data_IF_846571374106
#
_entry.id   IF_846571374106
#
_cell.length_a   1.000
_cell.length_b   1.000
_cell.length_c   1.000
_cell.angle_alpha   90.00
_cell.angle_beta   90.00
_cell.angle_gamma   90.00
#
_symmetry.space_group_name_H-M   'P 1'
#
loop_
_entity.id
_entity.type
_entity.pdbx_description
1 polymer ?
#
# COMPACT_ATOMS: atom_id res chain seq x y z
N UNK A 1 -24.06 -5.34 8.66
CA UNK A 1 -24.69 -4.74 9.73
C UNK A 1 -26.02 -5.37 9.56
N UNK A 2 -26.19 -5.94 10.98
CA UNK A 2 -27.80 -6.37 11.19
C UNK A 2 -28.84 -5.37 10.81
N UNK A 3 -29.56 -5.29 9.89
CA UNK A 3 -30.90 -4.19 9.71
C UNK A 3 -31.39 -3.41 11.27
N UNK A 4 -30.87 -1.92 11.54
CA UNK A 4 -31.70 -1.71 12.67
C UNK A 4 -30.82 -0.86 13.74
N UNK A 5 -29.36 -1.47 13.69
CA UNK A 5 -28.37 -1.06 14.40
C UNK A 5 -28.64 0.78 14.60
N UNK A 6 -28.86 1.59 14.02
CA UNK A 6 -29.52 3.06 13.58
C UNK A 6 -31.13 3.61 13.16
N UNK A 7 -31.01 4.19 14.69
CA UNK A 7 -32.39 4.84 14.29
C UNK A 7 -32.52 6.96 13.99
N UNK A 8 -33.07 7.18 13.19
CA UNK A 8 -33.14 8.75 13.72
C UNK A 8 -34.53 9.14 13.60
N UNK A 9 -34.79 10.50 14.92
CA UNK A 9 -36.26 10.61 15.53
C UNK A 9 -36.64 11.56 14.75
N UNK A 10 -37.35 11.27 14.06
CA UNK A 10 -37.87 12.56 12.78
C UNK A 10 -38.35 13.87 13.83
N UNK A 11 -38.27 14.85 13.66
CA UNK A 11 -38.03 16.22 14.51
C UNK A 11 -40.24 16.64 14.57
N UNK A 12 -40.68 16.35 12.98
CA UNK A 12 -42.10 16.62 13.25
C UNK A 12 -42.92 15.42 13.70
N UNK A 13 -42.31 13.95 13.53
CA UNK A 13 -43.53 13.27 14.05
C UNK A 13 -42.97 12.75 15.36
N UNK A 14 -41.82 13.42 15.81
CA UNK A 14 -40.89 12.32 16.95
C UNK A 14 -41.33 10.87 16.93
N UNK A 15 -41.72 10.03 15.63
CA UNK A 15 -41.39 8.40 15.31
C UNK A 15 -39.92 8.40 15.55
N UNK A 16 -39.88 7.30 15.51
CA UNK A 16 -37.89 6.90 15.14
C UNK A 16 -38.20 5.80 13.83
N UNK A 17 -36.95 5.99 13.08
CA UNK A 17 -37.06 5.23 11.71
C UNK A 17 -35.87 4.78 11.62
N UNK A 18 -35.59 3.52 10.79
CA UNK A 18 -34.40 3.44 10.66
C UNK A 18 -33.52 4.14 10.17
N UNK A 19 -32.27 4.41 10.58
CA UNK A 19 -31.30 5.21 9.78
C UNK A 19 -30.27 4.56 8.83
N UNK A 20 -29.80 5.62 7.82
CA UNK A 20 -28.86 5.46 7.05
C UNK A 20 -27.64 5.74 7.67
N UNK A 21 -26.47 5.35 6.53
CA UNK A 21 -25.18 5.98 6.72
C UNK A 21 -25.43 7.44 6.11
N UNK A 22 -25.74 7.57 4.83
CA UNK A 22 -26.15 8.89 4.40
C UNK A 22 -26.84 9.64 5.01
N UNK A 23 -28.38 9.32 5.64
CA UNK A 23 -28.69 10.51 6.54
C UNK A 23 -27.88 10.62 7.75
N UNK A 24 -26.70 9.85 8.26
CA UNK A 24 -25.79 10.47 9.42
C UNK A 24 -24.89 11.44 9.28
N UNK A 25 -24.32 11.11 7.78
CA UNK A 25 -23.57 12.05 7.18
C UNK A 25 -23.91 13.73 6.84
N UNK A 26 -25.45 13.45 6.35
CA UNK A 26 -25.60 14.70 5.89
C UNK A 26 -26.14 15.88 7.31
N UNK A 27 -26.38 15.19 8.29
CA UNK A 27 -26.75 15.79 9.28
C UNK A 27 -25.20 16.58 9.83
N UNK A 28 -24.25 16.35 9.18
CA UNK A 28 -22.82 16.79 9.83
C UNK A 28 -22.70 17.88 9.75
N UNK A 29 -21.97 19.11 10.07
CA UNK A 29 -21.74 20.79 9.45
C UNK A 29 -21.04 20.97 8.91
N UNK A 30 -20.43 19.98 7.70
CA UNK A 30 -18.99 20.09 6.62
C UNK A 30 -19.61 20.01 5.19
N UNK A 31 -18.79 20.95 4.44
CA UNK A 31 -19.55 20.87 3.10
C UNK A 31 -19.57 19.69 2.03
N UNK A 32 -20.72 19.88 1.67
CA UNK A 32 -21.00 18.72 0.73
C UNK A 32 -19.86 17.92 0.16
N UNK A 33 -18.49 18.41 -0.33
CA UNK A 33 -17.59 17.43 -1.30
C UNK A 33 -17.30 16.76 -0.33
N UNK A 34 -16.89 17.53 1.51
CA UNK A 34 -16.28 16.73 2.34
C UNK A 34 -17.73 15.90 3.06
N UNK A 35 -18.10 15.82 2.87
CA UNK A 35 -19.63 14.51 3.64
C UNK A 35 -19.63 13.92 2.46
N UNK A 36 -19.37 13.62 1.27
CA UNK A 36 -19.50 12.84 0.29
C UNK A 36 -17.96 11.81 0.01
N UNK A 37 -16.88 12.55 0.92
CA UNK A 37 -15.74 11.66 1.04
C UNK A 37 -15.63 10.67 1.92
N UNK A 38 -16.40 11.44 3.14
CA UNK A 38 -16.60 10.66 4.69
C UNK A 38 -17.42 9.26 3.99
N UNK A 39 -18.48 9.46 3.23
CA UNK A 39 -18.89 8.51 3.56
C UNK A 39 -19.02 7.55 2.36
N UNK A 40 -18.04 7.88 1.31
CA UNK A 40 -17.30 7.45 0.19
C UNK A 40 -16.18 5.96 1.47
N UNK A 41 -15.58 6.59 2.39
CA UNK A 41 -14.69 6.23 3.04
C UNK A 41 -15.05 5.16 4.15
N UNK A 42 -16.46 5.46 4.69
CA UNK A 42 -16.99 4.48 5.68
C UNK A 42 -17.52 3.73 4.86
N UNK A 43 -18.31 3.04 3.80
CA UNK A 43 -18.31 2.40 2.65
C UNK A 43 -17.75 1.49 2.23
N UNK A 44 -16.20 1.66 2.30
CA UNK A 44 -15.60 1.05 1.77
C UNK A 44 -14.73 0.51 2.68
N UNK A 45 -14.55 1.29 4.16
CA UNK A 45 -14.24 0.60 5.44
C UNK A 45 -15.55 -1.05 5.88
N UNK A 46 -17.03 -0.89 5.71
CA UNK A 46 -17.47 -1.95 5.47
C UNK A 46 -17.29 -2.96 4.36
N UNK A 47 -17.37 -2.23 3.12
CA UNK A 47 -16.64 -3.58 2.47
C UNK A 47 -15.67 -4.01 2.37
N UNK A 48 -14.71 -3.44 3.03
CA UNK A 48 -13.53 -4.21 3.10
C UNK A 48 -13.40 -5.40 4.76
N UNK A 49 -14.52 -4.72 5.36
CA UNK A 49 -14.75 -5.74 6.76
C UNK A 49 -15.65 -6.88 6.39
N UNK A 50 -16.23 -6.51 5.25
CA UNK A 50 -16.99 -7.92 4.84
C UNK A 50 -16.34 -9.12 3.87
N UNK A 51 -15.63 -8.51 3.36
CA UNK A 51 -14.25 -9.31 3.07
C UNK A 51 -13.76 -9.56 3.44
N UNK A 52 -13.30 -9.28 4.79
CA UNK A 52 -12.36 -9.85 5.74
C UNK A 52 -12.94 -11.10 6.50
N UNK A 53 -13.77 -10.73 6.85
CA UNK A 53 -14.82 -11.91 7.09
C UNK A 53 -15.03 -13.31 6.18
N UNK A 54 -14.85 -13.09 5.19
CA UNK A 54 -14.76 -14.27 4.39
C UNK A 54 -13.52 -15.22 4.30
N UNK A 55 -12.13 -14.57 4.81
CA UNK A 55 -10.77 -14.88 5.51
C UNK A 55 -10.66 -15.47 6.33
N UNK A 56 -10.02 -17.02 6.02
CA UNK A 56 -9.67 -17.94 7.40
C UNK A 56 -9.29 -16.68 8.79
N UNK A 57 -10.07 -17.04 9.58
CA UNK A 57 -9.57 -16.28 10.83
C UNK A 57 -8.84 -17.78 11.63
N UNK A 58 -7.64 -17.49 12.52
CA UNK A 58 -6.92 -18.25 13.14
C UNK A 58 -7.65 -18.19 14.56
N UNK A 59 -7.89 -19.51 15.19
CA UNK A 59 -8.68 -19.43 16.88
C UNK A 59 -7.81 -18.96 17.40
N UNK A 60 -5.91 -19.33 17.82
CA UNK A 60 -4.97 -18.72 18.58
C UNK A 60 -3.66 -18.14 17.38
N UNK A 61 -3.78 -16.59 18.17
CA UNK A 61 -2.98 -15.76 17.16
C UNK A 61 -1.81 -15.64 18.36
N UNK A 62 -1.37 -16.58 19.90
CA UNK A 62 -0.46 -16.59 20.53
C UNK A 62 0.99 -17.10 20.06
N UNK A 63 0.64 -18.19 19.01
CA UNK A 63 1.43 -18.69 18.41
C UNK A 63 1.92 -18.74 17.33
N UNK A 64 1.60 -17.17 16.59
CA UNK A 64 1.62 -16.96 14.99
C UNK A 64 2.78 -16.66 15.10
N UNK A 65 3.82 -16.65 14.40
CA UNK A 65 4.93 -15.77 13.60
C UNK A 65 4.63 -14.15 13.31
N UNK A 66 5.05 -13.57 13.21
CA UNK A 66 5.12 -12.03 13.51
C UNK A 66 4.53 -11.31 12.05
N UNK A 67 4.58 -12.19 10.89
CA UNK A 67 4.10 -11.27 9.67
C UNK A 67 2.42 -12.55 9.57
N UNK A 68 2.52 -13.36 10.20
CA UNK A 68 1.40 -14.12 10.40
C UNK A 68 0.02 -13.30 11.37
N UNK A 69 1.16 -13.13 12.16
CA UNK A 69 0.24 -12.53 13.45
C UNK A 69 -0.36 -10.95 12.92
N UNK A 70 0.72 -10.02 12.04
CA UNK A 70 -0.17 -9.09 11.60
C UNK A 70 -0.57 -9.16 10.72
N UNK A 71 -0.48 -9.99 9.87
CA UNK A 71 -2.15 -10.21 8.76
C UNK A 71 -3.42 -10.48 9.82
N UNK A 72 -3.31 -11.34 10.40
CA UNK A 72 -4.54 -11.36 11.32
C UNK A 72 -5.16 -10.75 12.56
N UNK A 73 -4.93 -9.59 12.01
CA UNK A 73 -5.28 -8.65 13.10
C UNK A 73 -5.92 -7.61 11.68
N UNK A 74 -7.42 -7.91 12.18
CA UNK A 74 -8.16 -6.80 11.35
C UNK A 74 -9.20 -6.34 12.02
N UNK A 75 -9.10 -6.02 13.14
CA UNK A 75 -9.40 -4.86 14.11
C UNK A 75 -9.08 -3.50 14.02
N UNK A 76 -7.72 -3.19 12.91
CA UNK A 76 -7.06 -1.93 13.20
C UNK A 76 -7.48 -0.89 14.05
N UNK A 77 -7.81 0.53 13.38
CA UNK A 77 -7.60 1.33 14.14
C UNK A 77 -8.66 1.22 14.96
N UNK A 78 -8.74 1.84 16.93
CA UNK A 78 -10.01 1.41 17.55
C UNK A 78 -10.82 2.54 17.47
N UNK A 79 -10.07 3.92 16.93
CA UNK A 79 -11.19 5.15 17.43
C UNK A 79 -11.51 5.22 15.98
N UNK A 80 -11.23 5.43 14.68
CA UNK A 80 -10.74 6.32 13.54
C UNK A 80 -12.22 5.34 13.27
N UNK A 81 -13.61 5.86 12.63
CA UNK A 81 -14.01 5.17 11.77
C UNK A 81 -14.03 4.61 10.32
N UNK A 82 -13.86 5.16 9.84
CA UNK A 82 -12.84 4.92 8.07
C UNK A 82 -11.36 4.42 8.63
N UNK A 83 -11.30 3.51 9.27
CA UNK A 83 -9.87 2.87 9.62
C UNK A 83 -9.70 2.19 8.83
N UNK A 84 -10.25 1.42 7.36
CA UNK A 84 -9.77 0.75 6.60
C UNK A 84 -10.93 1.27 4.91
N UNK A 85 -10.84 2.47 4.74
CA UNK A 85 -10.88 3.10 3.67
C UNK A 85 -10.50 2.68 2.83
N UNK A 86 -8.83 2.81 2.74
CA UNK A 86 -8.37 2.47 1.45
C UNK A 86 -8.75 3.08 0.01
N UNK A 87 -8.67 4.08 -0.06
CA UNK A 87 -9.53 4.76 -1.47
C UNK A 87 -8.47 4.71 -2.39
N UNK A 88 -8.62 3.93 -3.71
CA UNK A 88 -7.93 3.93 -4.65
C UNK A 88 -8.04 2.40 -5.02
N UNK A 89 -8.28 1.19 -3.69
CA UNK A 89 -7.99 -0.43 -4.02
C UNK A 89 -9.40 -0.53 -4.59
N UNK A 90 -9.54 -1.41 -5.00
CA UNK A 90 -11.26 -2.07 -5.20
C UNK A 90 -10.45 -3.34 -4.28
N UNK A 91 -11.61 -4.15 -4.47
CA UNK A 91 -11.75 -5.31 -3.61
C UNK A 91 -10.99 -6.26 -4.09
N UNK A 92 -10.95 -6.33 -5.33
CA UNK A 92 -9.44 -7.34 -5.72
C UNK A 92 -8.64 -7.02 -5.89
N UNK A 93 -8.02 -5.52 -5.52
CA UNK A 93 -7.01 -4.73 -5.08
C UNK A 93 -6.48 -5.48 -3.88
N UNK A 94 -7.59 -4.97 -3.00
CA UNK A 94 -7.34 -5.65 -1.37
C UNK A 94 -6.96 -6.76 -1.30
N UNK A 95 -7.60 -7.94 -2.16
CA UNK A 95 -7.72 -9.54 -1.84
C UNK A 95 -5.78 -9.90 -2.22
N UNK A 96 -5.33 -8.51 -3.29
CA UNK A 96 -3.89 -8.82 -3.92
C UNK A 96 -3.19 -8.11 -2.70
N UNK A 97 -3.29 -7.08 -2.63
CA UNK A 97 -2.47 -6.74 -1.67
C UNK A 97 -2.72 -5.92 0.06
N UNK A 98 -4.18 -6.56 0.65
CA UNK A 98 -4.35 -5.59 1.62
C UNK A 98 -3.72 -6.76 2.73
N UNK A 99 -3.03 -6.20 3.83
CA UNK A 99 -2.88 -7.08 4.78
C UNK A 99 -3.10 -8.39 5.50
N UNK A 100 -4.81 -8.67 5.03
CA UNK A 100 -5.35 -9.45 6.11
C UNK A 100 -5.42 -10.53 5.14
N UNK A 101 -5.64 -10.69 3.91
CA UNK A 101 -5.77 -11.61 2.79
C UNK A 101 -4.36 -12.28 3.12
N UNK A 102 -3.39 -11.55 3.27
CA UNK A 102 -1.90 -12.34 3.83
C UNK A 102 -1.28 -13.07 2.58
N UNK A 103 -1.46 -11.88 1.16
CA UNK A 103 -0.83 -12.47 -0.44
C UNK A 103 0.23 -11.85 -0.42
N UNK A 104 1.31 -13.29 -0.69
CA UNK A 104 2.38 -12.44 -0.75
C UNK A 104 2.33 -11.86 -2.51
N UNK A 105 3.45 -11.06 -2.64
CA UNK A 105 3.53 -10.46 -4.06
C UNK A 105 4.86 -10.07 -3.89
N UNK A 106 5.52 -10.24 -5.54
CA UNK A 106 6.22 -9.70 -6.01
C UNK A 106 6.63 -8.53 -6.31
N UNK A 107 8.05 -7.10 -6.04
CA UNK A 107 7.57 -5.68 -6.48
C UNK A 107 8.08 -5.56 -7.96
N UNK A 108 7.41 -4.56 -8.49
CA UNK A 108 8.07 -4.51 -9.58
C UNK A 108 9.17 -3.67 -9.50
N UNK A 109 10.58 -3.66 -10.69
CA UNK A 109 11.79 -2.66 -10.72
C UNK A 109 11.23 -1.38 -12.02
N UNK A 110 11.83 -0.57 -11.23
CA UNK A 110 12.28 0.35 -12.46
C UNK A 110 13.74 0.42 -12.02
N UNK A 111 14.41 0.88 -13.04
CA UNK A 111 15.50 1.85 -13.65
C UNK A 111 15.53 3.14 -14.03
N UNK A 112 15.90 3.77 -13.19
CA UNK A 112 15.41 5.36 -13.00
C UNK A 112 16.48 6.07 -12.99
N UNK A 113 16.98 7.44 -13.96
CA UNK A 113 17.63 7.97 -14.56
C UNK A 113 18.72 9.05 -13.02
N UNK A 114 19.98 8.76 -13.01
CA UNK A 114 20.40 9.42 -11.56
C UNK A 114 19.97 11.36 -11.03
N UNK A 115 19.73 11.67 -12.12
CA UNK A 115 19.10 12.93 -12.40
C UNK A 115 17.91 13.09 -11.50
N UNK A 116 17.05 12.26 -11.85
CA UNK A 116 15.47 12.40 -10.89
C UNK A 116 15.74 11.29 -9.77
N UNK A 117 17.15 10.64 -9.11
CA UNK A 117 17.06 10.56 -7.89
C UNK A 117 17.94 11.36 -6.63
N UNK A 118 17.36 10.81 -5.85
CA UNK A 118 18.45 10.95 -4.31
C UNK A 118 18.17 9.37 -3.61
N UNK A 119 19.44 8.95 -2.89
CA UNK A 119 19.62 8.02 -2.53
C UNK A 119 20.41 8.15 -1.78
N UNK A 120 19.99 7.24 -0.19
CA UNK A 120 21.31 7.54 0.95
C UNK A 120 21.12 5.60 1.14
N UNK A 121 22.14 5.33 1.03
CA UNK A 121 22.74 3.82 1.13
C UNK A 121 23.15 3.21 2.40
N UNK A 122 23.55 2.68 2.95
CA UNK A 122 24.82 2.18 3.77
C UNK A 122 25.86 1.89 2.87
N UNK A 123 26.02 1.62 2.19
CA UNK A 123 26.89 0.62 1.19
C UNK A 123 26.57 1.52 -0.35
N UNK A 124 27.49 1.58 -1.27
CA UNK A 124 27.99 1.05 -2.37
C UNK A 124 26.46 0.77 -3.29
N UNK A 125 25.96 1.51 -4.17
CA UNK A 125 24.75 0.98 -5.32
C UNK A 125 24.82 -0.68 -5.28
N UNK A 126 25.83 -1.02 -6.18
CA UNK A 126 25.78 -2.38 -6.32
C UNK A 126 25.96 -3.91 -5.05
N UNK A 127 26.82 -3.67 -4.41
CA UNK A 127 26.71 -3.76 -3.20
C UNK A 127 25.20 -4.16 -2.55
N UNK A 128 24.80 -2.96 -1.83
CA UNK A 128 23.41 -3.15 -1.22
C UNK A 128 22.88 -3.55 -2.17
N UNK A 129 22.17 -3.47 -3.28
CA UNK A 129 21.62 -4.56 -4.18
C UNK A 129 21.82 -5.90 -4.22
N UNK A 130 23.23 -6.27 -4.17
CA UNK A 130 23.48 -7.77 -4.19
C UNK A 130 23.16 -8.04 -2.91
N UNK A 131 23.25 -7.20 -1.54
CA UNK A 131 23.02 -7.92 -0.36
C UNK A 131 21.52 -8.10 -0.69
N UNK A 132 20.94 -6.99 -0.60
CA UNK A 132 19.19 -7.15 -0.23
C UNK A 132 18.50 -8.35 -1.27
N UNK A 133 19.37 -8.79 -3.11
CA UNK A 133 18.45 -9.10 -3.41
C UNK A 133 18.93 -10.71 -3.93
N UNK A 134 20.18 -10.59 -2.90
CA UNK A 134 20.85 -12.04 -3.42
C UNK A 134 21.38 -12.08 -4.66
N UNK A 135 22.38 -12.90 -5.10
CA UNK A 135 23.16 -12.86 -6.28
C UNK A 135 22.16 -13.61 -7.54
N UNK A 136 21.44 -14.24 -7.42
CA UNK A 136 20.34 -14.54 -8.23
C UNK A 136 19.48 -13.71 -8.84
N UNK A 137 19.10 -13.02 -8.14
CA UNK A 137 17.66 -12.32 -8.14
C UNK A 137 18.10 -10.56 -8.71
N UNK A 138 19.55 -10.08 -8.07
CA UNK A 138 20.42 -8.77 -9.17
C UNK A 138 20.93 -9.19 -10.01
N UNK A 139 21.51 -10.41 -10.55
CA UNK A 139 22.03 -10.68 -11.79
C UNK A 139 20.82 -10.59 -12.62
N UNK A 140 19.46 -11.30 -12.34
CA UNK A 140 18.25 -10.81 -13.49
C UNK A 140 18.40 -9.55 -13.87
N UNK A 141 18.11 -8.29 -12.49
CA UNK A 141 17.80 -6.97 -12.84
C UNK A 141 19.13 -6.47 -13.61
N UNK A 142 20.54 -6.25 -13.30
CA UNK A 142 21.77 -6.28 -14.05
C UNK A 142 21.39 -7.12 -15.39
N UNK A 143 20.75 -7.94 -15.90
CA UNK A 143 20.83 -8.09 -17.27
C UNK A 143 19.95 -7.71 -18.09
N UNK A 144 18.89 -7.30 -16.94
CA UNK A 144 17.42 -6.59 -17.79
C UNK A 144 17.60 -5.22 -18.12
N UNK A 145 18.85 -4.85 -17.25
CA UNK A 145 19.32 -3.08 -17.14
C UNK A 145 20.39 -2.77 -18.38
N UNK A 146 21.06 -3.72 -18.55
CA UNK A 146 21.87 -3.97 -20.11
C UNK A 146 21.05 -4.15 -21.16
N UNK A 147 20.00 -5.12 -21.34
CA UNK A 147 19.28 -5.34 -22.38
C UNK A 147 18.61 -4.10 -22.68
N UNK A 148 18.74 -2.98 -22.02
CA UNK A 148 17.47 -1.80 -21.72
C UNK A 148 18.85 -0.64 -22.08
N UNK A 149 19.92 -1.11 -22.32
CA UNK A 149 21.33 -0.36 -22.48
C UNK A 149 21.32 1.07 -21.58
N UNK A 150 20.58 0.42 -19.98
CA UNK A 150 21.24 1.00 -18.65
C UNK A 150 22.15 0.41 -17.59
N UNK A 151 22.96 1.61 -16.86
CA UNK A 151 23.92 0.38 -15.81
C UNK A 151 23.27 1.56 -14.85
N UNK A 152 23.96 0.73 -13.91
CA UNK A 152 23.68 1.51 -12.20
C UNK A 152 24.70 2.80 -12.37
N UNK A 153 25.55 3.33 -13.27
CA UNK A 153 26.11 4.53 -13.06
C UNK A 153 25.39 5.24 -13.76
N UNK A 154 24.38 4.97 -14.56
CA UNK A 154 23.25 6.16 -15.41
C UNK A 154 22.08 6.10 -14.83
N UNK A 155 21.57 4.78 -13.63
CA UNK A 155 20.14 4.60 -13.31
C UNK A 155 20.69 4.16 -12.33
N UNK A 156 19.44 4.45 -11.34
CA UNK A 156 19.73 3.84 -9.85
C UNK A 156 18.03 2.92 -9.52
N UNK A 157 18.67 1.83 -8.99
CA UNK A 157 17.30 1.10 -8.65
C UNK A 157 16.07 1.10 -8.20
N UNK A 158 14.69 1.55 -8.34
CA UNK A 158 13.34 2.04 -7.33
C UNK A 158 12.65 0.70 -7.48
N UNK A 159 12.45 -0.18 -6.23
CA UNK A 159 11.49 -1.00 -6.59
C UNK A 159 10.12 0.25 -6.09
N UNK A 160 8.80 -0.76 -6.82
CA UNK A 160 7.33 0.02 -7.33
C UNK A 160 6.82 -1.38 -6.44
N UNK A 161 5.90 -0.93 -5.78
CA UNK A 161 4.52 -1.81 -5.40
C UNK A 161 3.62 -2.32 -6.81
N UNK A 162 3.37 -3.12 -7.18
CA UNK A 162 2.85 -3.75 -8.29
C UNK A 162 1.29 -2.81 -8.53
N UNK A 163 0.87 -2.34 -7.86
CA UNK A 163 -0.32 -1.71 -7.61
C UNK A 163 -0.41 -0.31 -8.28
N UNK A 164 0.75 -0.09 -8.09
CA UNK A 164 1.71 1.36 -8.43
C UNK A 164 1.89 1.37 -9.52
N UNK A 165 2.65 0.22 -9.66
CA UNK A 165 3.01 0.32 -11.39
C UNK A 165 1.94 0.29 -12.56
N UNK A 166 1.02 -0.21 -12.16
CA UNK A 166 -0.68 -0.90 -12.60
C UNK A 166 -1.08 0.92 -12.87
N UNK A 167 -1.02 1.73 -11.51
CA UNK A 167 -1.31 2.93 -11.91
C UNK A 167 -0.97 3.88 -12.83
N UNK A 168 0.54 3.78 -12.59
CA UNK A 168 1.57 4.78 -13.11
C UNK A 168 1.67 4.20 -14.58
N UNK A 169 2.54 2.87 -15.39
CA UNK A 169 2.85 2.80 -15.85
C UNK A 169 1.67 3.01 -17.32
N UNK A 170 0.81 3.21 -17.40
CA UNK A 170 -0.07 4.29 -18.65
C UNK A 170 0.03 5.47 -18.60
N UNK A 171 0.32 6.40 -17.89
CA UNK A 171 0.17 7.65 -17.29
C UNK A 171 1.11 8.54 -16.73
N UNK A 172 1.68 8.70 -16.05
CA UNK A 172 2.96 9.68 -15.58
C UNK A 172 3.79 8.83 -15.69
N UNK A 173 4.17 7.53 -15.93
CA UNK A 173 5.36 6.84 -16.54
C UNK A 173 5.53 6.59 -17.46
N UNK A 174 4.46 6.55 -18.83
CA UNK A 174 4.61 6.38 -19.96
C UNK A 174 5.62 7.68 -20.86
N UNK A 175 5.52 8.69 -20.60
CA UNK A 175 6.21 10.02 -21.10
C UNK A 175 7.69 10.03 -20.49
N UNK A 176 7.91 9.25 -19.34
CA UNK A 176 9.41 9.06 -18.60
C UNK A 176 10.08 7.73 -19.20
N UNK A 177 9.24 6.75 -19.36
CA UNK A 177 9.82 5.57 -20.36
C UNK A 177 9.98 5.96 -21.68
N UNK A 178 9.10 6.63 -22.50
CA UNK A 178 9.14 6.77 -23.93
C UNK A 178 11.09 7.64 -23.63
N UNK A 179 11.41 8.79 -23.18
CA UNK A 179 12.33 9.63 -23.05
C UNK A 179 13.35 8.79 -22.64
N UNK A 180 13.31 7.76 -22.25
CA UNK A 180 14.58 6.84 -21.60
C UNK A 180 15.02 7.28 -19.61
N UNK A 181 14.04 7.92 -19.45
CA UNK A 181 14.06 8.32 -17.88
C UNK A 181 14.41 7.62 -16.82
N UNK A 182 13.14 6.21 -17.75
CA UNK A 182 12.76 5.45 -17.42
C UNK A 182 12.82 4.00 -17.88
N UNK A 183 13.48 3.17 -17.14
CA UNK A 183 13.48 1.91 -18.00
C UNK A 183 12.30 0.64 -17.43
N UNK A 184 11.57 0.45 -17.25
CA UNK A 184 10.69 -0.92 -16.28
C UNK A 184 11.85 -2.25 -17.03
N UNK A 185 12.14 -2.54 -15.65
CA UNK A 185 12.43 -4.15 -15.37
C UNK A 185 11.79 -5.37 -15.18
N UNK A 186 10.43 -4.89 -14.61
CA UNK A 186 9.08 -6.24 -14.49
C UNK A 186 9.42 -6.39 -13.03
N UNK A 187 8.57 -7.52 -13.21
CA UNK A 187 8.96 -8.31 -11.89
C UNK A 187 10.07 -8.78 -11.26
N UNK A 188 10.50 -9.16 -10.08
CA UNK A 188 11.88 -9.31 -10.05
C UNK A 188 11.99 -9.83 -7.92
N UNK A 189 12.57 -10.47 -7.55
CA UNK A 189 12.97 -10.43 -6.03
C UNK A 189 12.43 -12.05 -5.40
N UNK A 190 11.93 -11.83 -3.96
CA UNK A 190 11.62 -12.35 -3.23
C UNK A 190 10.15 -11.76 -2.74
N UNK A 191 9.17 -12.76 -2.66
CA UNK A 191 8.30 -12.41 -2.22
C UNK A 191 8.00 -11.48 -1.09
N UNK A 192 7.15 -10.87 -0.83
CA UNK A 192 7.00 -9.46 -0.08
C UNK A 192 5.36 -9.71 0.57
N UNK A 193 5.00 -9.45 2.49
CA UNK A 193 3.76 -9.22 2.55
C UNK A 193 3.59 -8.06 2.92
N UNK A 194 2.14 -7.31 2.69
CA UNK A 194 1.89 -6.29 3.16
C UNK A 194 1.92 -6.16 4.74
N UNK A 195 2.15 -5.01 5.12
CA UNK A 195 1.58 -5.16 6.76
C UNK A 195 0.53 -4.46 7.34
N UNK A 196 0.01 -3.92 8.19
CA UNK A 196 -0.92 -3.30 8.49
C UNK A 196 -1.10 -2.02 8.15
N UNK A 197 0.13 -1.44 7.92
CA UNK A 197 0.19 0.03 6.80
C UNK A 197 -0.10 0.20 5.57
N UNK A 198 -0.17 -1.10 4.69
CA UNK A 198 -0.69 -1.80 3.69
C UNK A 198 1.05 -1.49 2.68
N UNK A 199 1.44 -0.40 2.88
CA UNK A 199 2.46 0.03 2.03
C UNK A 199 4.01 -0.38 2.58
N UNK A 200 4.01 -0.47 3.53
CA UNK A 200 5.65 -1.55 4.31
C UNK A 200 5.32 -3.05 4.02
N UNK A 201 6.54 -3.64 3.75
CA UNK A 201 6.29 -4.96 3.33
C UNK A 201 7.39 -5.74 4.05
N UNK A 202 6.94 -7.12 4.12
CA UNK A 202 8.03 -8.21 4.95
C UNK A 202 8.48 -8.72 3.88
N UNK A 203 9.70 -9.30 3.86
CA UNK A 203 9.94 -10.32 3.07
C UNK A 203 9.58 -11.36 3.54
N UNK A 204 8.85 -12.16 3.05
CA UNK A 204 8.11 -13.24 3.22
C UNK A 204 9.19 -14.38 2.56
N UNK A 205 9.96 -14.73 2.11
CA UNK A 205 10.90 -15.61 1.70
C UNK A 205 12.31 -15.48 2.87
N UNK A 206 12.87 -14.70 3.26
CA UNK A 206 13.54 -14.54 4.06
C UNK A 206 13.28 -13.10 5.32
N UNK A 207 13.03 -13.34 6.40
CA UNK A 207 12.11 -12.52 7.58
C UNK A 207 13.36 -11.47 8.07
N UNK A 208 14.96 -12.19 7.88
CA UNK A 208 15.94 -11.56 8.48
C UNK A 208 16.39 -10.00 6.98
N UNK A 209 15.88 -9.88 6.17
CA UNK A 209 15.94 -8.64 5.85
C UNK A 209 15.43 -7.69 5.40
N UNK A 210 15.74 -6.44 4.64
CA UNK A 210 14.91 -5.40 5.37
C UNK A 210 13.27 -4.80 4.80
N UNK A 211 12.94 -4.44 5.81
CA UNK A 211 11.30 -4.55 5.16
C UNK A 211 11.53 -2.99 4.39
N UNK A 212 10.55 -3.19 3.18
CA UNK A 212 10.57 -2.36 2.36
C UNK A 212 9.11 -1.61 2.48
N UNK A 213 9.76 0.09 2.74
CA UNK A 213 8.61 0.87 2.62
C UNK A 213 8.23 1.72 1.32
N UNK A 214 7.07 1.70 0.59
CA UNK A 214 7.18 2.12 -0.75
C UNK A 214 6.08 3.89 -0.59
N UNK A 215 5.84 4.24 -1.70
CA UNK A 215 4.86 5.54 -1.63
C UNK A 215 3.39 4.63 -1.85
N UNK A 216 2.42 4.59 -1.95
CA UNK A 216 1.32 4.17 -2.46
C UNK A 216 0.15 4.97 -2.39
N UNK A 217 -0.46 5.43 -3.86
CA UNK A 217 -1.32 6.23 -4.23
C UNK A 217 -2.74 6.37 -3.78
N UNK A 218 -2.99 5.74 -2.38
CA UNK A 218 -4.00 5.43 -1.55
C UNK A 218 -3.95 6.24 -0.70
N UNK A 219 -5.73 7.01 -0.38
CA UNK A 219 -5.84 7.19 0.78
C UNK A 219 -6.07 6.26 2.55
N UNK A 220 -5.90 6.29 3.12
CA UNK A 220 -6.38 5.60 4.53
C UNK A 220 -6.38 6.29 5.64
N UNK A 221 -7.46 5.95 6.76
CA UNK A 221 -7.78 7.33 7.49
C UNK A 221 -7.51 8.42 7.07
N UNK A 222 -8.41 9.26 6.24
CA UNK A 222 -7.59 10.67 5.80
C UNK A 222 -6.72 11.02 5.72
N UNK A 223 -5.80 9.96 5.23
CA UNK A 223 -4.42 10.52 5.05
C UNK A 223 -3.55 9.54 3.57
N UNK A 224 -3.37 10.66 2.71
CA UNK A 224 -2.14 9.85 1.82
C UNK A 224 -1.12 8.84 2.08
N UNK A 225 -0.93 7.50 1.22
CA UNK A 225 0.28 6.86 1.58
C UNK A 225 1.45 7.18 0.98
N UNK A 226 1.59 8.30 0.42
CA UNK A 226 3.16 9.41 0.35
C UNK A 226 4.15 9.38 1.20
N UNK A 227 5.42 8.67 0.63
CA UNK A 227 6.77 9.03 1.03
C UNK A 227 7.31 10.92 0.74
N UNK A 228 7.51 11.03 1.55
CA UNK A 228 7.94 12.53 1.53
C UNK A 228 9.30 12.56 0.88
N UNK A 229 9.67 13.45 -0.77
CA UNK A 229 11.25 13.43 -0.63
C UNK A 229 12.58 13.39 0.06
N UNK A 230 11.96 14.75 0.62
CA UNK A 230 13.18 15.08 1.53
C UNK A 230 13.21 14.12 2.55
N UNK A 231 12.38 13.44 3.02
CA UNK A 231 12.52 12.50 4.33
C UNK A 231 13.05 11.42 4.23
N UNK A 232 12.93 10.68 2.85
CA UNK A 232 13.85 9.39 2.68
C UNK A 232 15.37 9.71 2.64
N UNK A 233 15.83 10.91 2.21
CA UNK A 233 17.41 11.05 2.74
C UNK A 233 17.83 10.70 4.00
N UNK A 234 16.98 11.94 4.85
CA UNK A 234 16.99 12.21 6.10
C UNK A 234 16.63 11.04 6.84
N UNK A 235 15.96 10.14 6.94
CA UNK A 235 15.46 9.11 7.40
C UNK A 235 16.58 8.08 7.80
N UNK A 236 17.96 7.88 7.51
CA UNK A 236 18.54 6.78 7.58
C UNK A 236 19.50 7.81 8.82
N UNK A 237 19.75 8.84 8.65
CA UNK A 237 20.37 9.47 9.61
C UNK A 237 19.75 10.00 10.86
N UNK A 238 18.71 9.85 11.29
CA UNK A 238 18.01 9.60 12.40
C UNK A 238 17.58 8.22 13.24
N UNK A 239 18.24 7.16 12.65
CA UNK A 239 18.36 5.99 13.23
C UNK A 239 18.83 5.43 13.39
#
# INVERSE_FOLDING_TARGET
MAPGSLQLRCPETRAWTEGSLDAVVDLLPAPAAARLTLLKELQSTIVFLEQDCTLPQPNDRRSLSFDRLDCALAEAHPYHPCFKSRTGFSTEDNALFGPEAGRPFRLHWLAVARDHVREALPLDPESFWLRELGEAHAARLFSRMKRKDVSLDSHALVPLHPWQWRHLKDGLLANWIADGRVASLGENGDPYRATQSIRTLINHADPARAHVKLPLDIVNTSSMRVLEPHSIVTAPHLS
#
